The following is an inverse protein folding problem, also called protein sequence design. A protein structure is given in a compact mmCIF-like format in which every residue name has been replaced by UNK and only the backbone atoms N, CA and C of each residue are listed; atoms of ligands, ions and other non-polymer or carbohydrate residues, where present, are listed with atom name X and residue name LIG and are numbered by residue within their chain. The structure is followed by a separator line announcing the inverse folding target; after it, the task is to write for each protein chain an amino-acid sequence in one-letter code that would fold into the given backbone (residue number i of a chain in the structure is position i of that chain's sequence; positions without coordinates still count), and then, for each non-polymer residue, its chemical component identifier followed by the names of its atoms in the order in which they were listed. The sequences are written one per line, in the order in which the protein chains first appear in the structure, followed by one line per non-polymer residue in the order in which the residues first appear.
data_IF_559718563030
#
_entry.id   IF_559718563030
#
_cell.length_a   1.000
_cell.length_b   1.000
_cell.length_c   1.000
_cell.angle_alpha   90.00
_cell.angle_beta   90.00
_cell.angle_gamma   90.00
#
_symmetry.space_group_name_H-M   'P 1'
#
loop_
_entity.id
_entity.type
_entity.pdbx_description
1 polymer ?
#
# COMPACT_ATOMS: atom_id res chain seq x y z
N UNK A 1 -8.72 8.37 -25.70
CA UNK A 1 -9.56 8.05 -24.52
C UNK A 1 -9.38 6.16 -24.15
N UNK A 2 -9.58 5.47 -25.43
CA UNK A 2 -9.93 3.74 -25.51
C UNK A 2 -8.16 3.53 -24.57
N UNK A 3 -7.22 3.66 -25.34
CA UNK A 3 -5.94 3.43 -24.71
C UNK A 3 -5.62 3.39 -23.27
N UNK A 4 -6.32 4.29 -22.36
CA UNK A 4 -6.43 4.87 -21.32
C UNK A 4 -7.37 3.76 -20.29
N UNK A 5 -7.95 2.81 -20.98
CA UNK A 5 -8.88 1.92 -20.42
C UNK A 5 -8.03 0.87 -20.34
N UNK A 6 -7.10 0.40 -21.28
CA UNK A 6 -6.39 -0.94 -21.14
C UNK A 6 -5.44 -0.63 -19.61
N UNK A 7 -5.32 -1.77 -19.24
CA UNK A 7 -4.40 -2.83 -18.13
C UNK A 7 -3.28 -2.45 -18.51
N UNK A 8 -2.06 -2.07 -18.14
CA UNK A 8 -0.70 -2.37 -18.14
C UNK A 8 -0.34 -3.89 -18.75
N UNK A 9 0.76 -4.02 -19.81
CA UNK A 9 1.14 -5.44 -20.29
C UNK A 9 1.59 -6.30 -18.85
N UNK A 10 1.70 -7.41 -18.41
CA UNK A 10 2.21 -8.21 -17.57
C UNK A 10 3.45 -8.53 -17.87
N UNK A 11 4.10 -8.78 -16.82
CA UNK A 11 5.75 -9.56 -16.71
C UNK A 11 5.61 -10.84 -17.33
N UNK A 12 6.51 -11.30 -17.58
CA UNK A 12 6.21 -12.70 -18.27
C UNK A 12 6.61 -13.51 -17.34
N UNK A 13 7.36 -13.39 -15.67
CA UNK A 13 7.65 -14.29 -15.07
C UNK A 13 6.37 -13.62 -13.90
N UNK A 14 5.29 -12.78 -14.05
CA UNK A 14 4.22 -13.19 -13.10
C UNK A 14 3.65 -14.30 -12.96
N UNK A 15 2.92 -14.97 -11.85
CA UNK A 15 2.19 -15.83 -11.97
C UNK A 15 1.12 -15.97 -12.70
N UNK A 16 0.37 -17.11 -13.42
CA UNK A 16 -0.73 -16.87 -14.21
C UNK A 16 -2.09 -17.40 -13.94
N UNK A 17 -3.30 -16.63 -13.32
CA UNK A 17 -4.24 -17.44 -12.51
C UNK A 17 -5.26 -16.18 -12.01
N UNK A 18 -6.14 -17.11 -11.30
CA UNK A 18 -6.88 -15.79 -10.42
C UNK A 18 -6.09 -15.65 -8.79
N UNK A 19 -6.96 -15.06 -8.31
CA UNK A 19 -6.52 -14.92 -6.77
C UNK A 19 -6.11 -15.81 -5.99
N UNK A 20 -6.36 -16.65 -6.32
CA UNK A 20 -5.74 -18.42 -5.06
C UNK A 20 -4.40 -18.67 -5.89
N UNK A 21 -4.47 -18.25 -7.18
CA UNK A 21 -3.19 -18.81 -8.00
C UNK A 21 -1.61 -18.27 -7.73
N UNK A 22 -1.11 -17.47 -7.06
CA UNK A 22 -0.49 -17.12 -6.35
C UNK A 22 0.30 -17.89 -6.20
N UNK A 23 1.87 -17.34 -6.37
CA UNK A 23 3.12 -18.32 -5.54
C UNK A 23 3.53 -18.26 -4.76
N UNK A 24 4.26 -18.87 -3.35
CA UNK A 24 4.90 -18.65 -2.08
C UNK A 24 6.17 -18.53 -2.46
N UNK A 25 6.66 -17.49 -2.60
CA UNK A 25 8.07 -18.08 -2.61
C UNK A 25 9.33 -17.84 -1.16
N UNK A 26 8.70 -17.27 0.24
CA UNK A 26 9.24 -17.40 0.82
C UNK A 26 8.57 -17.48 2.70
N UNK A 27 9.06 -18.10 3.34
CA UNK A 27 8.85 -17.93 4.81
C UNK A 27 9.19 -17.25 5.52
N UNK A 28 9.34 -16.21 6.49
CA UNK A 28 10.13 -15.51 7.44
C UNK A 28 9.80 -15.62 8.81
N UNK A 29 10.86 -16.49 9.86
CA UNK A 29 10.03 -16.36 11.00
C UNK A 29 9.36 -17.75 11.06
N UNK A 30 8.93 -17.72 12.33
CA UNK A 30 7.82 -19.34 12.92
C UNK A 30 7.08 -18.79 13.62
N UNK A 31 5.38 -19.29 13.26
CA UNK A 31 4.31 -18.76 13.92
C UNK A 31 4.60 -19.27 15.45
N UNK A 32 4.30 -18.47 16.27
CA UNK A 32 4.25 -19.02 17.94
C UNK A 32 3.42 -20.26 18.06
N UNK A 33 3.63 -21.52 18.89
CA UNK A 33 2.53 -22.46 19.47
C UNK A 33 2.38 -21.67 20.17
N UNK A 34 1.19 -21.16 20.65
CA UNK A 34 0.59 -20.37 21.73
C UNK A 34 -0.32 -21.98 22.95
N UNK A 35 -0.19 -23.02 22.23
CA UNK A 35 -0.78 -24.13 23.13
C UNK A 35 0.48 -24.70 23.55
N UNK A 36 1.60 -24.58 23.02
CA UNK A 36 2.78 -25.22 24.36
C UNK A 36 3.30 -24.26 25.28
N UNK A 37 2.83 -23.20 25.38
CA UNK A 37 2.74 -21.91 26.07
C UNK A 37 1.92 -21.95 27.05
N UNK A 38 0.79 -22.65 26.88
CA UNK A 38 -0.30 -23.27 27.99
C UNK A 38 -1.18 -21.84 28.15
N UNK A 39 -1.63 -21.28 27.10
CA UNK A 39 -2.92 -20.07 27.22
C UNK A 39 -3.44 -19.81 25.56
N UNK A 40 -4.60 -19.46 25.22
CA UNK A 40 -5.28 -19.15 23.93
C UNK A 40 -5.00 -17.50 23.69
N UNK A 41 -4.33 -17.41 22.55
CA UNK A 41 -4.23 -16.16 21.92
C UNK A 41 -5.35 -15.22 21.63
N UNK A 42 -5.44 -14.20 22.16
CA UNK A 42 -6.53 -12.96 22.09
C UNK A 42 -6.48 -12.33 20.79
N UNK A 43 -7.33 -11.88 20.27
CA UNK A 43 -7.80 -11.09 18.96
C UNK A 43 -6.97 -9.93 19.31
N UNK A 44 -7.27 -8.87 18.17
CA UNK A 44 -6.69 -7.57 18.09
C UNK A 44 -8.46 -7.03 19.09
N UNK A 45 -9.43 -7.45 18.81
CA UNK A 45 -10.47 -6.76 19.17
C UNK A 45 -10.46 -6.84 21.37
N UNK A 46 -10.21 -8.01 21.45
CA UNK A 46 -10.35 -8.36 22.84
C UNK A 46 -8.86 -7.65 23.66
N UNK A 47 -7.46 -7.48 22.94
CA UNK A 47 -6.50 -6.87 23.18
C UNK A 47 -6.69 -5.45 23.49
N UNK A 48 -7.10 -5.17 21.93
CA UNK A 48 -7.95 -3.51 22.51
C UNK A 48 -9.05 -2.83 22.91
N UNK A 49 -9.64 -3.90 23.53
CA UNK A 49 -10.53 -3.36 24.74
C UNK A 49 -10.14 -3.56 26.21
N UNK A 50 -8.99 -4.60 26.27
CA UNK A 50 -8.37 -5.12 27.69
C UNK A 50 -7.30 -3.58 28.06
N UNK A 51 -6.49 -3.10 26.91
CA UNK A 51 -5.74 -2.80 27.49
C UNK A 51 -6.15 -0.63 27.02
N UNK A 52 -7.57 -0.55 26.54
CA UNK A 52 -8.23 0.17 25.80
C UNK A 52 -7.85 1.24 25.33
N UNK A 53 -7.63 0.39 24.00
CA UNK A 53 -6.14 1.01 22.83
C UNK A 53 -7.16 1.08 21.56
N UNK A 54 -8.43 0.43 21.37
CA UNK A 54 -9.22 0.15 20.37
C UNK A 54 -10.65 0.54 20.87
N UNK A 55 -11.61 1.50 20.25
CA UNK A 55 -12.66 1.21 20.55
C UNK A 55 -13.59 1.59 19.52
N UNK A 56 -14.21 0.67 19.10
CA UNK A 56 -14.77 0.70 17.91
C UNK A 56 -16.49 0.67 18.02
N UNK A 57 -16.66 0.80 19.65
CA UNK A 57 -18.34 1.22 19.75
C UNK A 57 -18.30 2.70 19.85
N UNK A 58 -17.56 3.62 20.13
CA UNK A 58 -17.92 4.97 20.10
C UNK A 58 -17.44 4.76 18.21
N UNK A 59 -16.39 4.81 17.77
CA UNK A 59 -16.23 4.65 16.18
C UNK A 59 -17.17 4.40 15.28
N UNK A 60 -18.29 3.16 15.95
CA UNK A 60 -19.67 2.79 15.40
C UNK A 60 -20.74 4.11 15.46
N UNK A 61 -20.80 4.66 16.51
CA UNK A 61 -21.73 5.43 17.06
C UNK A 61 -21.32 6.85 16.54
N UNK A 62 -20.17 7.41 16.04
CA UNK A 62 -19.96 8.60 15.43
C UNK A 62 -19.86 8.60 13.70
N UNK A 63 -19.58 7.29 13.08
CA UNK A 63 -19.28 7.28 11.73
C UNK A 63 -19.64 6.19 11.08
N UNK A 64 -20.53 5.45 12.13
CA UNK A 64 -21.16 3.76 11.33
C UNK A 64 -20.09 2.48 11.17
N UNK A 65 -19.99 1.44 11.21
CA UNK A 65 -19.69 0.42 11.29
C UNK A 65 -17.99 0.67 10.31
N UNK A 66 -17.56 -0.42 10.56
CA UNK A 66 -15.40 -0.14 9.70
C UNK A 66 -14.58 1.37 10.50
N UNK A 67 -15.79 2.04 11.64
CA UNK A 67 -14.72 3.40 12.56
C UNK A 67 -14.72 2.68 13.68
N UNK A 68 -13.71 3.34 13.91
CA UNK A 68 -12.72 3.22 15.39
C UNK A 68 -12.08 4.66 15.87
N UNK A 69 -11.83 4.41 17.25
CA UNK A 69 -11.21 5.52 17.48
C UNK A 69 -9.95 4.49 17.82
N UNK A 70 -8.45 4.70 17.97
CA UNK A 70 -7.37 4.34 19.15
C UNK A 70 -7.00 5.42 19.90
N UNK A 71 -7.17 4.92 20.83
CA UNK A 71 -7.10 5.03 22.57
C UNK A 71 -5.64 4.94 22.94
N UNK A 72 -5.45 5.82 24.03
CA UNK A 72 -4.12 5.72 25.30
C UNK A 72 -2.77 5.10 23.84
N UNK A 73 -2.32 3.95 24.77
CA UNK A 73 -1.18 2.99 24.45
C UNK A 73 -1.55 2.41 22.48
N UNK A 74 -3.09 2.70 22.28
CA UNK A 74 -3.39 2.69 20.33
C UNK A 74 -2.97 3.55 20.04
N UNK A 75 -2.91 4.73 20.38
CA UNK A 75 -2.80 6.09 19.54
C UNK A 75 -1.15 6.10 19.63
N UNK A 76 -0.62 5.79 20.91
CA UNK A 76 0.96 5.95 20.72
C UNK A 76 1.31 4.69 20.28
N UNK A 77 1.13 4.28 19.67
CA UNK A 77 1.64 2.36 18.87
C UNK A 77 1.35 2.69 17.85
N UNK A 78 0.24 3.78 17.16
CA UNK A 78 0.32 4.19 15.85
C UNK A 78 1.40 4.76 15.54
N UNK A 79 1.51 6.38 16.35
CA UNK A 79 2.74 7.52 15.96
C UNK A 79 4.00 6.58 16.53
N UNK A 80 4.26 5.32 16.97
CA UNK A 80 5.25 4.52 17.36
C UNK A 80 5.91 3.97 15.66
N UNK A 81 4.94 3.26 14.97
CA UNK A 81 5.08 2.68 13.75
C UNK A 81 5.54 3.90 12.42
N UNK A 82 4.62 4.63 13.10
CA UNK A 82 4.71 5.66 11.73
C UNK A 82 6.14 6.41 11.73
N UNK A 83 6.45 6.78 12.86
CA UNK A 83 7.86 7.41 13.30
C UNK A 83 9.47 6.41 12.96
N UNK A 84 8.78 4.80 13.24
CA UNK A 84 9.83 3.84 12.88
C UNK A 84 9.76 3.92 11.27
N UNK A 85 8.58 3.64 10.86
CA UNK A 85 8.77 3.68 9.24
C UNK A 85 9.47 4.59 8.56
N UNK A 86 8.81 5.95 8.98
CA UNK A 86 9.79 7.29 8.36
C UNK A 86 11.33 7.13 8.38
N UNK A 87 11.56 6.64 9.91
CA UNK A 87 13.37 6.63 9.77
C UNK A 87 13.67 5.26 9.41
N UNK A 88 13.14 4.37 9.22
CA UNK A 88 13.60 2.94 7.92
C UNK A 88 13.35 3.35 6.97
N UNK A 89 12.79 4.25 5.96
CA UNK A 89 12.63 4.90 5.01
C UNK A 89 13.44 5.94 4.44
N UNK A 90 13.96 6.99 5.84
CA UNK A 90 15.05 7.66 5.55
C UNK A 90 16.63 6.85 5.33
N UNK A 91 16.98 5.68 6.29
CA UNK A 91 17.96 5.27 6.02
C UNK A 91 17.82 4.44 4.69
N UNK A 92 16.75 4.25 4.14
CA UNK A 92 17.27 3.59 2.54
C UNK A 92 16.89 4.82 1.51
N UNK A 93 17.13 6.09 2.21
CA UNK A 93 17.30 7.27 0.98
C UNK A 93 15.88 7.46 0.50
N UNK A 94 15.03 7.06 0.76
CA UNK A 94 13.58 7.80 0.57
C UNK A 94 13.65 9.76 1.58
N UNK A 95 12.77 10.35 0.80
CA UNK A 95 12.41 11.75 1.25
C UNK A 95 11.12 11.56 1.44
N UNK A 96 10.95 12.39 3.18
CA UNK A 96 9.76 11.69 3.91
C UNK A 96 8.66 13.07 3.00
N UNK A 97 7.22 12.40 3.05
CA UNK A 97 6.35 13.42 2.20
C UNK A 97 4.79 13.60 3.33
N UNK A 98 4.86 14.58 3.80
CA UNK A 98 3.13 14.70 4.64
C UNK A 98 2.20 14.93 2.67
N UNK A 99 1.76 14.04 1.70
CA UNK A 99 0.82 14.35 0.74
C UNK A 99 -0.27 14.98 1.11
N UNK A 100 -1.33 16.00 0.47
CA UNK A 100 -2.31 16.00 0.07
C UNK A 100 -3.63 14.33 0.19
N UNK A 101 -4.44 14.46 0.95
CA UNK A 101 -5.39 13.80 0.78
C UNK A 101 -6.44 13.80 0.06
N UNK A 102 -6.72 15.12 -0.48
CA UNK A 102 -7.90 15.48 -1.29
C UNK A 102 -6.75 15.97 -2.91
N UNK A 103 -7.66 15.06 -3.79
CA UNK A 103 -6.75 15.18 -5.18
C UNK A 103 -8.16 15.68 -6.25
N UNK A 104 -7.62 15.98 -7.35
CA UNK A 104 -8.13 16.34 -8.67
C UNK A 104 -8.57 14.99 -9.54
N UNK A 105 -9.53 14.97 -10.29
CA UNK A 105 -9.75 13.65 -11.28
C UNK A 105 -8.56 13.57 -11.96
N UNK A 106 -7.38 14.40 -12.43
CA UNK A 106 -6.47 14.06 -13.39
C UNK A 106 -5.13 12.98 -12.36
N UNK A 107 -4.95 13.42 -10.96
CA UNK A 107 -4.45 12.18 -10.65
C UNK A 107 -4.71 11.25 -9.87
N UNK A 108 -6.20 11.02 -9.85
CA UNK A 108 -6.89 9.75 -10.30
C UNK A 108 -7.07 8.79 -11.41
N UNK A 109 -7.27 9.58 -12.19
CA UNK A 109 -7.02 8.91 -13.77
C UNK A 109 -6.06 8.66 -13.74
N UNK A 110 -5.05 9.37 -13.96
CA UNK A 110 -2.98 9.22 -13.81
C UNK A 110 -3.03 8.06 -13.62
N UNK A 111 -2.91 7.79 -11.90
CA UNK A 111 -2.34 6.44 -11.65
C UNK A 111 -3.60 5.21 -11.95
N UNK A 112 -4.84 5.49 -12.43
CA UNK A 112 -5.47 4.53 -13.25
C UNK A 112 -6.81 3.97 -11.80
N UNK A 113 -6.96 4.93 -10.28
CA UNK A 113 -7.62 4.46 -9.40
C UNK A 113 -9.20 5.13 -9.92
N UNK A 114 -9.26 5.23 -11.18
CA UNK A 114 -10.84 5.63 -11.51
C UNK A 114 -10.88 4.55 -12.69
N UNK A 115 -10.53 3.31 -12.68
CA UNK A 115 -11.20 2.51 -13.22
C UNK A 115 -11.84 1.15 -12.68
N UNK A 116 -11.15 0.31 -12.37
CA UNK A 116 -11.84 -0.96 -11.72
C UNK A 116 -11.92 -0.40 -9.77
N UNK A 117 -11.15 0.02 -9.66
CA UNK A 117 -11.14 0.83 -8.07
C UNK A 117 -12.45 1.53 -8.09
N UNK A 118 -12.92 1.99 -8.69
CA UNK A 118 -13.86 3.45 -8.44
C UNK A 118 -14.76 3.24 -7.49
N UNK A 119 -15.40 2.23 -6.96
CA UNK A 119 -16.34 2.06 -6.51
C UNK A 119 -15.79 2.07 -4.97
N UNK A 120 -14.51 2.17 -4.77
CA UNK A 120 -14.09 2.05 -3.54
C UNK A 120 -13.53 3.64 -3.16
N UNK A 121 -13.62 4.66 -4.04
CA UNK A 121 -13.26 5.97 -4.34
C UNK A 121 -14.57 7.17 -3.46
N UNK A 122 -13.63 7.69 -2.70
CA UNK A 122 -15.16 8.72 -1.57
C UNK A 122 -14.61 9.90 -2.85
N UNK A 123 -15.78 10.42 -3.36
CA UNK A 123 -16.03 11.70 -4.02
C UNK A 123 -16.84 12.72 -3.32
N UNK A 124 -16.40 13.73 -3.41
CA UNK A 124 -16.77 15.32 -2.81
C UNK A 124 -17.22 15.38 -4.44
N UNK A 125 -18.46 15.41 -4.70
CA UNK A 125 -19.07 15.90 -6.02
C UNK A 125 -18.75 17.56 -6.36
N UNK A 126 -19.35 18.28 -5.39
CA UNK A 126 -19.45 19.58 -5.01
C UNK A 126 -18.08 20.66 -5.48
N UNK A 127 -17.32 20.13 -5.21
CA UNK A 127 -15.54 20.59 -5.00
C UNK A 127 -14.77 19.67 -6.22
N UNK A 128 -15.57 18.67 -7.11
CA UNK A 128 -15.06 17.60 -7.82
C UNK A 128 -13.35 17.12 -7.44
N UNK A 129 -13.36 16.89 -6.36
CA UNK A 129 -12.29 16.08 -5.66
C UNK A 129 -12.81 14.99 -4.80
N UNK A 130 -11.96 14.07 -4.88
CA UNK A 130 -11.09 12.31 -4.14
C UNK A 130 -10.69 12.57 -2.76
N UNK A 131 -10.90 11.91 -1.92
CA UNK A 131 -9.86 11.06 -0.96
C UNK A 131 -9.74 10.56 -1.68
N UNK A 132 -8.18 10.33 -1.39
CA UNK A 132 -7.58 8.65 -1.60
C UNK A 132 -7.16 7.81 -0.58
N UNK A 133 -7.25 6.63 -1.11
CA UNK A 133 -6.68 5.19 -0.68
C UNK A 133 -6.00 5.02 -0.29
N UNK A 134 -4.79 5.67 -0.96
CA UNK A 134 -3.46 5.78 -0.45
C UNK A 134 -2.54 6.91 -1.26
N UNK A 135 -1.45 6.89 -0.60
CA UNK A 135 -0.76 7.99 -0.56
C UNK A 135 0.36 8.09 -2.46
N UNK A 136 -0.11 6.50 -2.89
CA UNK A 136 0.33 6.91 -4.30
C UNK A 136 -0.37 7.68 -5.28
N UNK A 137 -1.06 7.78 -4.83
CA UNK A 137 -1.97 8.97 -6.08
C UNK A 137 -1.38 10.16 -6.01
N UNK A 138 -1.26 11.06 -4.78
CA UNK A 138 -0.38 12.21 -4.86
C UNK A 138 1.35 12.37 -4.78
N UNK A 139 1.68 11.24 -4.66
CA UNK A 139 3.28 11.08 -4.77
C UNK A 139 3.15 10.92 -6.14
N UNK A 140 2.67 10.19 -6.71
CA UNK A 140 2.91 9.47 -8.10
C UNK A 140 2.67 11.32 -8.89
N UNK A 141 1.03 12.17 -8.94
CA UNK A 141 0.77 12.98 -9.33
C UNK A 141 1.56 14.23 -9.15
N UNK A 142 2.79 13.80 -8.00
CA UNK A 142 3.59 15.42 -7.61
C UNK A 142 4.55 15.65 -8.89
N UNK A 143 4.53 15.13 -9.26
CA UNK A 143 5.64 15.23 -10.89
C UNK A 143 5.21 15.40 -12.14
N UNK A 144 3.08 15.70 -11.96
CA UNK A 144 2.85 15.76 -13.03
C UNK A 144 3.06 16.49 -14.16
N UNK A 145 3.31 16.32 -15.57
CA UNK A 145 3.75 17.31 -16.51
C UNK A 145 5.23 17.54 -16.14
N UNK A 146 6.10 17.22 -15.24
CA UNK A 146 7.32 17.32 -15.31
C UNK A 146 8.60 16.54 -16.35
N UNK A 147 9.63 17.26 -16.73
CA UNK A 147 10.65 16.34 -17.00
C UNK A 147 11.87 16.13 -15.68
N UNK A 148 12.09 15.01 -15.57
CA UNK A 148 12.94 15.55 -14.27
C UNK A 148 14.51 14.99 -15.09
N UNK A 149 15.31 15.48 -14.26
CA UNK A 149 16.75 15.29 -14.44
C UNK A 149 17.29 13.79 -14.47
N UNK A 150 17.84 12.96 -15.15
CA UNK A 150 18.81 11.60 -15.01
C UNK A 150 19.53 11.64 -13.78
N UNK A 151 20.04 12.39 -13.49
CA UNK A 151 21.34 12.63 -12.48
C UNK A 151 20.49 12.61 -11.08
N UNK A 152 19.27 13.00 -10.78
CA UNK A 152 18.38 13.11 -9.49
C UNK A 152 17.55 11.42 -9.37
N UNK A 153 17.82 10.52 -10.74
CA UNK A 153 16.55 9.01 -10.36
C UNK A 153 18.04 8.35 -9.75
N UNK A 154 17.44 7.38 -8.90
CA UNK A 154 16.10 7.09 -8.62
C UNK A 154 15.49 8.10 -7.27
N UNK A 155 14.16 9.31 -7.72
CA UNK A 155 13.69 9.53 -6.80
C UNK A 155 12.67 8.86 -5.91
N UNK A 156 13.26 8.59 -4.53
CA UNK A 156 12.15 8.06 -3.33
C UNK A 156 11.95 8.85 -2.72
N UNK A 157 10.36 8.22 -2.38
CA UNK A 157 9.43 9.07 -1.69
C UNK A 157 8.82 7.98 -0.74
N UNK A 158 8.51 8.52 0.93
CA UNK A 158 8.36 7.78 1.71
C UNK A 158 6.55 9.28 2.11
N UNK A 159 5.52 8.24 1.50
CA UNK A 159 4.35 9.09 2.37
C UNK A 159 3.65 9.02 3.51
N UNK A 160 3.40 9.70 4.03
CA UNK A 160 2.54 9.25 5.30
C UNK A 160 1.11 9.81 5.13
N UNK A 161 0.27 9.46 5.42
CA UNK A 161 -1.08 9.88 4.86
C UNK A 161 -2.12 9.15 5.47
N UNK A 162 -3.47 9.76 5.97
CA UNK A 162 -5.01 8.87 6.22
C UNK A 162 -4.58 8.69 5.08
N UNK A 163 -5.69 7.36 4.91
CA UNK A 163 -6.47 6.73 3.58
C UNK A 163 -7.70 6.39 3.90
N UNK A 164 -8.66 6.52 2.84
CA UNK A 164 -9.98 6.66 2.73
C UNK A 164 -10.67 5.39 1.62
N UNK A 165 -10.93 4.32 2.06
CA UNK A 165 -11.68 3.22 1.24
C UNK A 165 -13.28 3.44 1.58
N UNK A 166 -14.26 3.03 0.37
CA UNK A 166 -15.07 3.00 0.55
C UNK A 166 -15.73 1.15 0.79
N UNK A 167 -14.73 0.32 0.85
CA UNK A 167 -15.18 -0.99 1.13
C UNK A 167 -15.64 -1.36 0.06
N UNK A 168 -16.64 -1.19 -0.81
CA UNK A 168 -17.36 -1.57 -1.53
C UNK A 168 -17.48 -3.01 -2.11
N UNK A 169 -18.46 -4.17 -2.02
CA UNK A 169 -18.49 -5.15 -2.65
C UNK A 169 -17.65 -6.26 -1.25
N UNK A 170 -17.72 -5.35 0.01
CA UNK A 170 -16.71 -6.47 0.95
C UNK A 170 -18.00 -6.87 1.94
N UNK A 171 -18.65 -6.93 1.62
CA UNK A 171 -19.99 -7.27 2.45
C UNK A 171 -19.87 -8.45 3.12
N UNK A 172 -19.51 -8.60 4.78
CA UNK A 172 -20.03 -9.76 5.40
C UNK A 172 -17.96 -10.05 6.00
N UNK A 173 -17.16 -9.50 5.00
CA UNK A 173 -15.55 -9.86 5.05
C UNK A 173 -15.34 -8.94 6.46
N UNK A 174 -14.59 -8.91 7.03
CA UNK A 174 -13.23 -8.76 8.24
C UNK A 174 -14.47 -7.73 9.29
N UNK A 175 -15.74 -7.98 9.10
CA UNK A 175 -16.73 -6.94 9.79
C UNK A 175 -16.19 -6.58 11.54
N UNK A 176 -15.61 -7.36 11.71
CA UNK A 176 -14.91 -7.13 13.35
C UNK A 176 -13.85 -6.62 13.24
N UNK A 177 -13.44 -5.83 14.19
CA UNK A 177 -11.98 -4.89 14.59
C UNK A 177 -11.78 -3.72 13.69
N UNK A 178 -10.85 -4.01 13.49
CA UNK A 178 -10.00 -2.89 12.74
C UNK A 178 -9.09 -3.42 10.99
N UNK A 179 -9.23 -4.72 10.60
CA UNK A 179 -8.80 -4.98 9.37
C UNK A 179 -8.77 -4.40 8.51
N UNK A 180 -10.13 -4.22 8.05
CA UNK A 180 -11.03 -3.30 6.92
C UNK A 180 -11.52 -2.55 7.78
N UNK A 181 -11.12 -1.02 7.21
CA UNK A 181 -12.04 0.34 8.14
C UNK A 181 -12.38 1.16 6.89
N UNK A 182 -12.73 2.07 6.55
CA UNK A 182 -13.07 2.90 5.92
C UNK A 182 -11.66 3.81 6.15
N UNK A 183 -10.79 4.42 7.55
CA UNK A 183 -10.44 5.27 7.45
C UNK A 183 -9.21 4.36 8.39
N UNK A 184 -7.65 4.82 7.84
CA UNK A 184 -6.43 4.26 8.26
C UNK A 184 -5.25 4.70 7.96
N UNK A 185 -4.25 4.90 8.59
CA UNK A 185 -2.85 5.60 8.63
C UNK A 185 -1.74 4.61 7.29
N UNK A 186 -1.89 5.20 6.68
CA UNK A 186 -0.45 4.58 5.38
C UNK A 186 0.95 5.35 5.58
N UNK A 187 2.26 4.55 5.71
CA UNK A 187 3.42 5.24 5.40
C UNK A 187 4.02 4.30 3.67
N UNK A 188 3.87 5.17 2.60
CA UNK A 188 4.14 4.18 1.71
C UNK A 188 5.02 4.70 0.81
N UNK A 189 5.53 3.95 0.41
CA UNK A 189 7.04 3.66 -0.37
C UNK A 189 6.55 4.19 -2.19
N UNK A 190 7.30 5.56 -2.85
CA UNK A 190 7.44 5.91 -4.04
C UNK A 190 8.54 5.93 -4.70
N UNK A 191 8.95 5.23 -5.95
CA UNK A 191 9.94 5.53 -6.49
C UNK A 191 9.80 5.96 -7.59
N UNK A 192 10.61 6.57 -8.69
CA UNK A 192 10.51 7.27 -10.02
C UNK A 192 11.96 6.62 -10.37
N UNK A 193 12.14 5.68 -11.22
CA UNK A 193 13.63 5.23 -11.45
C UNK A 193 13.28 5.26 -13.34
N UNK A 194 14.63 4.95 -13.84
CA UNK A 194 14.86 4.42 -14.88
C UNK A 194 14.08 3.07 -15.46
N UNK A 195 13.36 2.92 -16.64
CA UNK A 195 12.97 1.78 -16.87
C UNK A 195 13.28 0.73 -17.02
N UNK A 196 14.59 0.39 -17.23
CA UNK A 196 15.47 -0.72 -17.03
C UNK A 196 16.57 -0.94 -15.72
N UNK A 197 15.72 -0.25 -14.73
CA UNK A 197 16.28 0.21 -12.99
C UNK A 197 14.99 -0.78 -12.31
N UNK A 198 13.78 -0.71 -13.20
CA UNK A 198 12.52 -0.93 -12.53
C UNK A 198 12.49 -2.30 -11.33
N UNK A 199 13.07 -3.64 -12.68
CA UNK A 199 12.89 -4.36 -12.01
C UNK A 199 13.68 -4.47 -10.26
N UNK A 200 15.10 -3.90 -10.50
CA UNK A 200 15.85 -4.14 -9.45
C UNK A 200 15.37 -3.08 -8.35
N UNK A 201 14.69 -1.96 -8.43
CA UNK A 201 13.86 -1.17 -7.55
C UNK A 201 12.82 -1.95 -7.08
N UNK A 202 12.06 -2.97 -7.84
CA UNK A 202 11.19 -3.30 -7.48
C UNK A 202 11.44 -4.57 -5.97
N UNK A 203 12.63 -5.01 -6.43
CA UNK A 203 12.89 -6.39 -5.33
C UNK A 203 13.53 -5.17 -4.25
N UNK A 204 13.85 -4.44 -4.80
CA UNK A 204 14.38 -3.25 -3.42
C UNK A 204 13.09 -2.93 -2.30
N UNK A 205 12.33 -2.57 -2.87
CA UNK A 205 10.52 -2.18 -1.99
C UNK A 205 10.55 -3.03 -1.28
N UNK A 206 10.42 -4.61 -1.84
CA UNK A 206 10.23 -5.97 -1.24
C UNK A 206 10.92 -5.68 -0.03
N UNK A 207 12.47 -5.94 -0.44
CA UNK A 207 13.48 -6.05 0.90
C UNK A 207 13.39 -4.95 1.80
N UNK A 208 12.74 -4.41 1.79
CA UNK A 208 12.80 -2.84 2.61
C UNK A 208 11.27 -3.54 3.56
N UNK A 209 10.25 -3.56 2.82
CA UNK A 209 9.11 -4.37 3.61
C UNK A 209 9.58 -6.00 4.50
N UNK A 210 10.30 -6.25 4.09
CA UNK A 210 10.79 -7.39 4.52
C UNK A 210 11.61 -7.45 6.06
N UNK A 211 12.20 -6.35 6.15
CA UNK A 211 13.46 -5.70 6.79
C UNK A 211 12.09 -5.01 7.82
N UNK A 212 11.33 -4.31 7.61
CA UNK A 212 10.36 -4.25 8.63
C UNK A 212 9.52 -4.86 9.25
N UNK A 213 9.44 -5.73 8.59
CA UNK A 213 8.12 -6.40 9.54
C UNK A 213 8.82 -7.71 10.11
N UNK A 214 10.05 -8.06 9.66
CA UNK A 214 10.99 -8.86 10.86
C UNK A 214 11.56 -8.10 12.18
N UNK A 215 11.98 -6.19 11.62
CA UNK A 215 12.09 -5.65 12.78
C UNK A 215 10.71 -5.78 14.20
N UNK A 216 9.65 -6.21 13.75
CA UNK A 216 9.32 -6.18 14.21
C UNK A 216 8.28 -8.11 14.69
N UNK A 217 9.45 -8.60 14.48
CA UNK A 217 9.23 -10.03 14.88
C UNK A 217 8.16 -10.64 14.66
N UNK A 218 7.41 -10.16 13.69
CA UNK A 218 5.78 -10.90 12.98
C UNK A 218 6.55 -11.59 12.18
N UNK A 219 6.06 -13.12 12.02
CA UNK A 219 6.19 -14.13 11.05
C UNK A 219 5.42 -13.83 9.66
N UNK A 220 5.67 -13.88 8.84
CA UNK A 220 5.18 -13.76 7.62
C UNK A 220 5.49 -14.89 6.76
N UNK A 221 5.08 -14.89 5.26
CA UNK A 221 5.37 -14.92 4.34
C UNK A 221 5.37 -14.13 2.82
N UNK A 222 6.11 -14.42 2.16
CA UNK A 222 5.69 -13.50 0.49
C UNK A 222 5.28 -14.06 -0.70
N UNK A 223 4.58 -13.49 -1.30
CA UNK A 223 3.90 -14.14 -2.42
C UNK A 223 4.30 -13.21 -3.66
N UNK A 224 4.21 -14.10 -4.54
CA UNK A 224 4.28 -13.59 -6.15
C UNK A 224 2.81 -13.36 -6.61
N UNK A 225 1.96 -12.47 -6.88
CA UNK A 225 0.59 -12.51 -7.03
C UNK A 225 0.32 -12.56 -8.39
N UNK A 226 -1.01 -13.38 -8.52
CA UNK A 226 -1.22 -13.92 -10.04
C UNK A 226 -2.13 -12.76 -10.81
N UNK A 227 -2.07 -12.87 -12.15
CA UNK A 227 -2.24 -11.80 -13.34
C UNK A 227 -3.78 -11.50 -13.29
N UNK A 228 -4.40 -12.51 -12.48
CA UNK A 228 -5.93 -12.33 -11.85
C UNK A 228 -6.19 -11.50 -11.08
N UNK A 229 -5.07 -11.05 -9.79
CA UNK A 229 -5.28 -10.37 -8.83
C UNK A 229 -4.53 -9.23 -8.97
N UNK A 230 -4.06 -8.50 -10.16
CA UNK A 230 -3.44 -7.40 -10.29
C UNK A 230 -4.28 -6.05 -10.64
N UNK A 231 -3.72 -5.27 -9.91
CA UNK A 231 -4.20 -3.34 -10.08
C UNK A 231 -3.76 -3.25 -11.42
N UNK A 232 -5.17 -2.95 -12.41
CA UNK A 232 -4.58 -1.98 -13.96
C UNK A 232 -3.20 -1.60 -14.25
N UNK A 233 -2.98 -1.11 -12.99
CA UNK A 233 -1.48 -0.43 -13.53
C UNK A 233 -0.01 -1.02 -13.52
N UNK A 234 -0.01 -2.22 -12.64
CA UNK A 234 0.94 -3.25 -12.00
C UNK A 234 1.15 -4.09 -13.36
N UNK A 235 2.55 -4.15 -13.71
CA UNK A 235 3.01 -5.51 -14.40
C UNK A 235 3.17 -6.74 -13.68
N UNK A 236 3.32 -6.53 -12.49
CA UNK A 236 3.31 -7.71 -11.10
C UNK A 236 3.42 -6.73 -10.02
N UNK A 237 3.45 -8.09 -8.67
CA UNK A 237 2.80 -7.38 -7.65
C UNK A 237 3.20 -8.42 -6.92
N UNK A 238 4.07 -8.12 -5.56
CA UNK A 238 3.99 -8.77 -4.43
C UNK A 238 3.78 -8.65 -3.08
N UNK A 239 3.12 -9.45 -2.73
CA UNK A 239 2.52 -9.24 -0.88
C UNK A 239 3.01 -9.93 -0.12
N UNK A 240 3.01 -9.36 0.84
CA UNK A 240 3.58 -9.70 2.11
C UNK A 240 2.75 -9.97 3.27
N UNK A 241 2.40 -11.35 3.80
CA UNK A 241 1.23 -11.78 4.45
C UNK A 241 1.69 -12.17 5.73
N UNK A 242 1.38 -11.39 7.11
CA UNK A 242 1.31 -11.84 8.31
C UNK A 242 0.61 -12.60 8.70
N UNK A 243 1.21 -13.79 9.44
CA UNK A 243 0.48 -14.87 10.31
C UNK A 243 -0.69 -14.07 11.77
N UNK A 244 -1.54 -14.30 11.90
CA UNK A 244 -2.29 -13.96 12.07
C UNK A 244 -3.01 -15.17 13.20
N UNK A 245 -2.72 -15.46 14.03
CA UNK A 245 -3.14 -16.58 15.12
C UNK A 245 -3.80 -16.95 15.35
N UNK A 246 -4.57 -15.95 15.78
CA UNK A 246 -6.49 -16.06 15.93
C UNK A 246 -6.94 -16.85 15.18
N UNK A 247 -6.69 -16.31 13.81
CA UNK A 247 -7.22 -16.60 12.27
C UNK A 247 -6.91 -18.25 11.94
N UNK A 248 -5.33 -18.46 12.51
CA UNK A 248 -4.96 -19.79 11.61
C UNK A 248 -4.40 -19.57 10.25
N UNK A 249 -4.18 -18.71 9.72
CA UNK A 249 -4.07 -17.79 8.81
C UNK A 249 -3.15 -16.59 8.54
N UNK A 250 -2.15 -16.55 6.95
CA UNK A 250 -1.45 -15.56 7.01
C UNK A 250 -2.56 -14.12 6.17
N UNK A 251 -2.61 -13.24 6.39
CA UNK A 251 -2.72 -11.92 6.22
C UNK A 251 -1.61 -11.13 5.38
N UNK A 252 -2.41 -10.48 4.22
CA UNK A 252 -1.74 -9.51 3.52
C UNK A 252 -1.87 -8.19 4.30
N UNK A 253 -0.65 -8.07 4.79
CA UNK A 253 -0.14 -6.40 5.53
C UNK A 253 0.41 -5.34 4.32
N UNK A 254 1.04 -5.54 3.53
CA UNK A 254 1.99 -4.74 2.51
C UNK A 254 1.95 -5.53 1.34
N UNK A 255 2.38 -4.60 0.06
CA UNK A 255 2.15 -5.07 -1.01
C UNK A 255 3.18 -3.97 -1.55
N UNK A 256 3.90 -4.50 -2.59
CA UNK A 256 5.00 -3.69 -3.46
C UNK A 256 4.31 -3.73 -5.32
N UNK A 257 4.23 -3.11 -5.98
CA UNK A 257 3.88 -3.09 -7.54
C UNK A 257 5.23 -2.35 -8.26
N UNK A 258 5.30 -3.10 -9.52
CA UNK A 258 6.04 -2.56 -10.36
C UNK A 258 4.73 -1.94 -11.49
N UNK A 259 4.73 -0.61 -11.76
CA UNK A 259 4.20 0.22 -12.90
C UNK A 259 4.57 0.12 -14.12
N UNK A 260 5.60 0.05 -14.19
CA UNK A 260 6.90 0.33 -15.55
C UNK A 260 6.31 1.96 -15.83
N UNK A 261 5.77 2.27 -16.83
CA UNK A 261 5.54 3.63 -17.27
C UNK A 261 4.24 4.25 -17.42
N UNK A 262 3.34 3.14 -17.01
CA UNK A 262 1.73 3.05 -17.20
C UNK A 262 1.32 4.24 -16.47
N UNK A 263 1.72 4.73 -15.15
CA UNK A 263 1.24 6.00 -14.52
C UNK A 263 2.24 7.33 -15.24
N UNK A 264 2.83 6.79 -14.78
CA UNK A 264 4.18 8.71 -15.84
C UNK A 264 3.86 9.23 -17.31
N UNK A 265 3.14 8.18 -18.33
CA UNK A 265 2.65 8.18 -19.67
C UNK A 265 1.37 8.95 -19.42
N UNK A 266 0.48 8.31 -18.44
CA UNK A 266 -0.93 9.23 -18.61
C UNK A 266 -0.49 10.82 -17.59
N UNK A 267 0.28 10.66 -16.47
CA UNK A 267 0.59 11.88 -15.86
C UNK A 267 2.05 12.56 -16.29
N UNK A 268 2.24 12.11 -17.95
CA UNK A 268 2.82 13.47 -18.35
C UNK A 268 4.25 13.65 -18.03
N UNK A 269 4.52 12.60 -16.66
CA UNK A 269 6.28 12.76 -16.63
C UNK A 269 7.18 12.01 -17.33
N UNK A 270 7.93 12.51 -17.71
CA UNK A 270 9.43 11.86 -18.31
C UNK A 270 10.65 12.10 -17.62
N UNK A 271 11.98 11.34 -17.79
CA UNK A 271 13.70 12.10 -17.73
C UNK A 271 13.69 12.35 -18.74
N UNK A 272 15.15 13.53 -18.45
CA UNK A 272 16.09 13.81 -19.46
C UNK A 272 17.39 13.43 -19.14
N UNK A 273 18.30 12.64 -20.48
CA UNK A 273 19.87 12.66 -19.67
C UNK A 273 20.74 13.36 -21.68
N UNK A 274 21.61 13.44 -21.41
CA UNK A 274 22.32 13.68 -22.59
C UNK A 274 22.24 12.99 -23.85
N UNK A 275 21.19 11.94 -24.15
CA UNK A 275 20.24 10.94 -25.21
C UNK A 275 19.07 11.95 -25.69
N UNK A 276 18.57 12.98 -24.51
CA UNK A 276 17.05 13.21 -25.13
C UNK A 276 16.12 12.76 -24.03
N UNK A 277 14.79 13.29 -24.18
CA UNK A 277 13.84 13.06 -23.33
C UNK A 277 13.23 11.38 -23.69
N UNK A 278 13.06 10.79 -22.29
CA UNK A 278 12.48 9.49 -22.18
C UNK A 278 11.57 8.90 -21.13
N UNK A 279 10.67 7.99 -21.17
CA UNK A 279 9.77 7.74 -20.50
C UNK A 279 10.36 7.02 -19.10
N UNK A 280 9.78 7.23 -17.97
CA UNK A 280 10.37 7.35 -16.93
C UNK A 280 9.31 5.56 -15.88
N UNK A 281 9.55 5.35 -15.42
CA UNK A 281 9.10 4.22 -14.00
C UNK A 281 8.87 4.82 -13.14
N UNK A 282 7.39 4.08 -12.35
CA UNK A 282 6.79 4.37 -11.36
C UNK A 282 6.87 3.54 -10.54
N UNK A 283 7.09 3.02 -9.13
CA UNK A 283 6.79 1.64 -8.31
C UNK A 283 6.64 2.35 -7.05
N UNK A 284 5.29 1.41 -6.39
CA UNK A 284 4.69 1.86 -5.23
C UNK A 284 5.14 0.38 -4.02
N UNK A 285 4.97 0.78 -2.80
CA UNK A 285 5.00 -0.20 -1.65
C UNK A 285 4.54 0.29 -0.54
N UNK A 286 3.58 -0.55 -0.09
CA UNK A 286 3.38 0.13 1.94
C UNK A 286 4.46 -0.67 2.34
N UNK A 287 5.02 0.21 2.92
CA UNK A 287 6.07 0.44 4.20
C UNK A 287 4.91 -0.20 5.24
N UNK A 288 3.88 0.68 6.11
CA UNK A 288 3.21 0.22 7.06
C UNK A 288 1.92 0.74 6.75
N UNK A 289 1.08 -0.14 6.49
CA UNK A 289 -0.19 0.20 7.21
C UNK A 289 -1.29 -0.30 8.62
N UNK A 290 -1.50 1.05 9.28
CA UNK A 290 -2.27 0.76 10.34
C UNK A 290 -3.14 0.85 11.22
#
# INVERSE_FOLDING_TARGET
KLLLQLSNLLDTEAPIGGEEDFVTIEHVGTPRDFAKDGFEPRDHVELGKLLGAIDTERGAKVAGSRSYYLTGVGALLEFALVNYAIQSALKNGFSPVIPPVLVNPAAMEGTGFLGQAAENVYRIEKDDVYLVGTSEVPLAAMHMDEILPAEKLPLRYAGYSTCFRREAGTYGKDTRGIIRVHQFDKVEMFSFCKPEEAKEEHQRLLQWEKEFLSAMEIPFRVIDVASGDLGSSAVRKFDIEAWIPTQGAYREVTSTSNCTEFQARRLNIRYKDADGTKAIATLNGTLVAI
#
